data_IF_993413260857
#
_entry.id   IF_993413260857
#
_cell.length_a   1.000
_cell.length_b   1.000
_cell.length_c   1.000
_cell.angle_alpha   90.00
_cell.angle_beta   90.00
_cell.angle_gamma   90.00
#
_symmetry.space_group_name_H-M   'P 1'
#
loop_
_entity.id
_entity.type
_entity.pdbx_description
1 polymer ?
#
# COMPACT_ATOMS: atom_id res chain seq x y z
N UNK A 1 12.20 -8.56 9.86
CA UNK A 1 11.89 -8.46 8.33
C UNK A 1 11.55 -7.37 7.75
N UNK A 2 12.16 -6.74 6.55
CA UNK A 2 12.52 -5.84 6.09
C UNK A 2 12.02 -5.56 4.45
N UNK A 3 11.96 -4.19 3.94
CA UNK A 3 11.28 -4.32 2.62
C UNK A 3 11.73 -3.04 1.87
N UNK A 4 11.99 -2.62 0.89
CA UNK A 4 12.30 -1.25 0.21
C UNK A 4 11.10 -0.76 -0.63
N UNK A 5 10.74 0.53 -0.43
CA UNK A 5 9.73 1.38 -1.04
C UNK A 5 10.56 1.71 -2.62
N UNK A 6 9.29 0.98 -3.48
CA UNK A 6 9.90 1.01 -4.54
C UNK A 6 9.05 2.41 -5.11
N UNK A 7 7.94 2.47 -5.25
CA UNK A 7 6.96 3.46 -5.62
C UNK A 7 6.42 4.18 -4.28
N UNK A 8 5.95 5.85 -4.55
CA UNK A 8 4.68 6.28 -4.01
C UNK A 8 3.92 6.52 -4.30
N UNK A 9 2.25 6.33 -4.60
CA UNK A 9 1.63 6.53 -5.75
C UNK A 9 0.40 7.16 -4.83
N UNK A 10 -0.24 8.26 -5.77
CA UNK A 10 -1.42 8.99 -5.57
C UNK A 10 -2.16 8.92 -6.09
N UNK A 11 -3.41 9.05 -5.93
CA UNK A 11 -4.83 9.46 -7.08
C UNK A 11 -5.52 10.56 -6.49
N UNK A 12 -6.33 11.69 -7.33
CA UNK A 12 -7.53 12.21 -6.43
C UNK A 12 -8.38 11.96 -6.72
N UNK A 13 -9.21 10.79 -7.30
CA UNK A 13 -10.56 9.97 -7.12
C UNK A 13 -10.26 8.88 -7.11
N UNK A 14 -11.22 8.25 -6.65
CA UNK A 14 -11.05 6.28 -6.42
C UNK A 14 -11.59 6.06 -7.21
N UNK A 15 -10.83 4.97 -7.44
CA UNK A 15 -10.81 3.73 -8.89
C UNK A 15 -10.53 4.18 -9.92
N UNK A 16 -9.24 4.98 -10.01
CA UNK A 16 -8.77 5.65 -10.81
C UNK A 16 -7.08 4.64 -10.60
N UNK A 17 -6.50 4.74 -11.69
CA UNK A 17 -4.25 4.56 -11.70
C UNK A 17 -4.53 5.85 -10.50
N UNK A 18 -3.34 5.15 -10.00
CA UNK A 18 -2.38 6.14 -9.24
C UNK A 18 -1.47 6.45 -10.29
N UNK A 19 -0.59 7.50 -9.67
CA UNK A 19 0.72 8.12 -10.24
C UNK A 19 1.78 8.19 -9.25
N UNK A 20 2.75 7.85 -9.69
CA UNK A 20 4.48 8.16 -8.78
C UNK A 20 4.36 9.42 -8.35
N UNK A 21 5.14 9.64 -6.85
CA UNK A 21 5.39 10.89 -6.41
C UNK A 21 6.92 10.79 -5.92
N UNK A 22 7.12 11.92 -5.77
CA UNK A 22 8.62 11.69 -5.17
C UNK A 22 8.83 11.81 -3.61
N UNK A 23 7.63 12.46 -3.14
CA UNK A 23 7.56 12.46 -1.70
C UNK A 23 6.39 12.58 -1.34
N UNK A 24 5.52 11.91 -0.11
CA UNK A 24 3.85 12.33 0.63
C UNK A 24 4.31 12.37 1.66
N UNK A 25 2.88 13.14 2.64
CA UNK A 25 3.51 13.19 3.51
C UNK A 25 1.78 12.05 4.18
N UNK A 26 2.09 11.57 5.23
CA UNK A 26 1.58 10.48 5.82
C UNK A 26 0.52 11.54 7.33
N UNK A 27 -0.32 11.16 7.27
CA UNK A 27 -1.51 12.26 8.39
C UNK A 27 -2.40 11.05 9.47
N UNK A 28 -1.84 11.13 10.63
CA UNK A 28 -3.20 10.45 11.42
C UNK A 28 -4.39 10.25 11.35
N UNK A 29 -5.00 9.17 11.00
CA UNK A 29 -6.47 8.61 11.09
C UNK A 29 -6.87 9.54 10.03
N UNK A 30 -6.02 9.19 8.67
CA UNK A 30 -6.60 9.80 7.49
C UNK A 30 -5.36 9.46 6.33
N UNK A 31 -4.54 9.12 6.43
CA UNK A 31 -3.80 8.61 5.39
C UNK A 31 -2.85 9.77 4.38
N UNK A 32 -2.44 9.35 3.07
CA UNK A 32 -1.29 10.33 2.32
C UNK A 32 -2.10 11.38 1.98
N UNK A 33 -1.61 12.25 2.74
CA UNK A 33 -2.31 14.00 2.12
C UNK A 33 -2.74 13.65 0.19
N UNK A 34 -3.84 14.56 0.32
CA UNK A 34 -4.31 14.50 -1.10
C UNK A 34 -4.56 13.15 -2.14
N UNK A 35 -4.41 12.01 -1.36
CA UNK A 35 -4.88 10.47 -1.86
C UNK A 35 -6.35 10.33 -1.53
N UNK A 36 -6.98 10.18 -2.68
CA UNK A 36 -8.51 10.07 -2.72
C UNK A 36 -8.90 9.11 -1.56
N UNK A 37 -8.11 7.57 -1.42
CA UNK A 37 -8.47 6.76 -0.17
C UNK A 37 -8.44 7.74 1.03
N UNK A 38 -7.74 8.69 1.44
CA UNK A 38 -7.19 8.91 2.45
C UNK A 38 -8.79 9.41 3.32
N UNK A 39 -8.73 9.42 4.66
CA UNK A 39 -9.72 9.05 5.53
C UNK A 39 -9.89 8.56 6.59
N UNK A 40 -10.99 9.00 7.89
CA UNK A 40 -10.92 8.55 9.13
C UNK A 40 -11.41 7.00 9.14
N UNK A 41 -10.67 6.33 8.33
CA UNK A 41 -11.62 4.43 8.17
C UNK A 41 -9.96 3.81 8.04
N UNK A 42 -10.18 1.91 7.91
CA UNK A 42 -9.27 1.62 7.86
C UNK A 42 -8.71 1.26 7.06
N UNK A 43 -8.92 1.60 5.53
CA UNK A 43 -8.35 1.85 4.52
C UNK A 43 -7.93 2.79 4.07
N UNK A 44 -6.64 3.44 4.75
CA UNK A 44 -6.60 4.87 4.85
C UNK A 44 -5.19 5.05 3.34
N UNK A 45 -4.28 3.78 3.57
CA UNK A 45 -3.27 3.31 2.92
C UNK A 45 -3.02 2.45 2.40
N UNK A 46 -3.18 1.85 0.86
CA UNK A 46 -3.13 0.95 -0.05
C UNK A 46 -1.24 0.52 -0.03
N UNK A 47 -1.25 -0.92 0.17
CA UNK A 47 -0.12 -1.60 0.26
C UNK A 47 0.33 -2.41 -1.00
N UNK A 48 0.91 -2.89 -1.85
CA UNK A 48 1.04 -3.96 -2.10
C UNK A 48 2.39 -4.58 -2.59
N UNK A 49 3.13 -5.20 -2.91
CA UNK A 49 4.16 -6.25 -3.29
C UNK A 49 4.93 -6.16 -4.61
N UNK A 50 6.11 -5.73 -5.04
CA UNK A 50 6.35 -5.01 -5.75
C UNK A 50 6.58 -6.11 -6.65
N UNK A 51 6.99 -7.65 -6.27
CA UNK A 51 6.90 -8.72 -6.74
C UNK A 51 5.65 -9.34 -7.41
N UNK A 52 4.27 -8.79 -7.21
CA UNK A 52 3.61 -9.50 -8.14
C UNK A 52 2.91 -8.66 -8.88
N UNK A 53 3.59 -7.54 -9.02
CA UNK A 53 3.08 -6.59 -10.29
C UNK A 53 4.82 -6.95 -11.37
N UNK A 54 5.66 -6.87 -10.53
CA UNK A 54 6.41 -7.92 -11.53
C UNK A 54 6.27 -9.02 -12.27
N UNK A 55 5.66 -9.94 -11.33
CA UNK A 55 5.09 -11.16 -11.99
C UNK A 55 3.96 -11.44 -13.17
N UNK A 56 3.12 -9.97 -12.51
CA UNK A 56 2.08 -9.79 -13.88
C UNK A 56 2.37 -8.90 -15.08
N UNK A 57 3.71 -7.99 -15.06
CA UNK A 57 4.13 -7.63 -16.04
C UNK A 57 5.33 -8.74 -16.77
N UNK A 58 5.73 -9.81 -16.41
CA UNK A 58 6.19 -10.88 -16.98
C UNK A 58 5.35 -11.75 -17.58
N UNK A 59 4.19 -11.69 -17.32
CA UNK A 59 3.31 -12.44 -18.08
C UNK A 59 2.60 -11.67 -19.07
N UNK A 60 2.86 -10.23 -19.43
CA UNK A 60 2.78 -9.97 -20.01
C UNK A 60 1.54 -8.82 -20.14
N UNK A 61 1.77 -8.22 -18.94
CA UNK A 61 0.98 -7.21 -18.23
C UNK A 61 1.22 -5.57 -18.79
N UNK A 62 2.24 -5.44 -18.75
CA UNK A 62 2.76 -4.23 -18.81
C UNK A 62 2.30 -2.79 -18.73
N UNK A 63 1.86 -3.12 -16.92
CA UNK A 63 1.59 -1.83 -15.99
C UNK A 63 2.65 -1.01 -15.54
N UNK A 64 2.67 -0.02 -15.18
CA UNK A 64 3.17 0.89 -14.39
C UNK A 64 2.88 1.03 -12.77
N UNK A 65 3.60 1.90 -12.27
CA UNK A 65 4.06 1.91 -10.74
C UNK A 65 2.55 2.94 -10.36
N UNK A 66 1.41 2.33 -9.83
CA UNK A 66 0.41 2.72 -9.36
C UNK A 66 -0.96 2.22 -10.39
N UNK A 67 -0.62 1.39 -11.38
CA UNK A 67 -1.53 1.02 -12.51
C UNK A 67 -2.93 0.16 -11.78
N UNK A 68 -2.40 -0.42 -10.24
CA UNK A 68 -3.74 -0.93 -9.68
C UNK A 68 -4.01 -0.06 -8.46
N UNK A 69 -4.00 1.13 -8.35
CA UNK A 69 -4.32 2.12 -7.35
C UNK A 69 -3.89 2.03 -5.91
N UNK A 70 -2.62 1.30 -6.19
CA UNK A 70 -1.92 1.12 -4.12
C UNK A 70 -1.06 2.67 -4.46
N UNK A 71 -0.98 2.76 -2.83
CA UNK A 71 -0.08 3.84 -2.47
C UNK A 71 1.25 3.58 -2.59
N UNK A 72 1.63 2.62 -1.68
CA UNK A 72 2.70 1.99 -1.43
C UNK A 72 3.28 0.65 -2.16
N UNK A 73 4.27 0.63 -3.02
CA UNK A 73 4.58 -0.41 -3.89
C UNK A 73 5.82 -0.60 -3.24
N UNK A 74 6.03 -2.01 -2.18
CA UNK A 74 7.18 -2.16 -1.79
C UNK A 74 7.99 -4.24 -1.71
N UNK A 75 9.15 -3.92 -2.20
CA UNK A 75 10.08 -5.21 -2.73
C UNK A 75 10.19 -5.83 -1.17
N UNK A 76 10.51 -7.55 -1.24
CA UNK A 76 10.71 -7.72 -0.18
C UNK A 76 9.81 -8.24 1.14
N UNK A 77 8.87 -8.07 1.11
CA UNK A 77 7.35 -8.15 1.84
C UNK A 77 6.09 -8.75 1.15
N UNK A 78 5.82 -10.03 2.05
CA UNK A 78 4.36 -10.58 1.19
C UNK A 78 3.67 -10.16 2.17
N UNK A 79 2.61 -9.17 1.76
CA UNK A 79 2.04 -8.31 2.57
C UNK A 79 0.91 -9.15 3.32
N UNK A 80 0.51 -10.29 2.30
CA UNK A 80 -0.82 -11.31 2.59
C UNK A 80 -0.47 -12.56 3.49
N UNK A 81 1.24 -12.42 3.54
CA UNK A 81 1.31 -13.79 4.69
C UNK A 81 1.03 -12.90 5.90
N UNK A 82 0.86 -11.32 6.56
CA UNK A 82 1.04 -10.95 7.64
C UNK A 82 -0.12 -11.12 8.12
N UNK A 83 -0.46 -11.11 9.44
CA UNK A 83 -1.49 -11.31 10.39
C UNK A 83 -2.16 -9.59 10.57
N UNK A 84 -3.17 -9.26 10.51
CA UNK A 84 -3.43 -8.05 10.94
C UNK A 84 -3.37 -7.47 12.17
N UNK A 85 -2.84 -6.48 12.31
CA UNK A 85 -2.09 -5.91 13.40
C UNK A 85 -0.83 -5.46 12.78
N UNK A 86 0.26 -6.03 12.24
CA UNK A 86 1.55 -6.18 11.81
C UNK A 86 1.88 -4.58 11.69
N UNK A 87 2.46 -3.98 12.09
CA UNK A 87 3.17 -2.60 12.22
C UNK A 87 3.94 -2.81 10.86
N UNK A 88 4.02 -1.62 10.21
CA UNK A 88 5.22 -1.13 9.22
C UNK A 88 5.72 0.42 9.57
N UNK A 89 7.21 0.28 10.05
CA UNK A 89 8.01 1.68 10.21
C UNK A 89 8.90 1.42 9.03
N UNK A 90 9.09 3.15 8.70
CA UNK A 90 9.50 3.44 7.88
C UNK A 90 10.67 4.82 8.72
N UNK A 91 11.40 5.23 8.13
CA UNK A 91 12.40 6.09 8.91
C UNK A 91 11.10 7.14 9.60
N UNK A 92 10.12 7.76 9.04
CA UNK A 92 9.72 9.08 9.74
C UNK A 92 8.22 8.49 9.98
N UNK A 93 7.21 7.44 9.55
CA UNK A 93 6.10 6.91 9.62
C UNK A 93 6.45 5.96 10.57
N UNK A 94 4.70 5.25 10.55
CA UNK A 94 4.10 4.00 11.50
C UNK A 94 2.87 3.99 10.83
N UNK A 95 3.00 2.92 10.40
CA UNK A 95 1.21 2.22 10.12
C UNK A 95 0.77 0.84 10.35
N UNK A 96 0.04 0.26 10.56
CA UNK A 96 -0.79 -0.98 10.94
C UNK A 96 -1.75 -1.50 9.85
N UNK A 97 -1.66 -2.73 9.72
CA UNK A 97 -2.14 -3.98 8.46
C UNK A 97 -3.74 -3.60 9.28
N UNK A 98 -4.94 -3.11 8.36
CA UNK A 98 -6.32 -3.24 9.02
C UNK A 98 -7.20 -4.56 7.93
N UNK A 99 -6.42 -4.83 6.53
CA UNK A 99 -7.35 -5.26 5.85
C UNK A 99 -6.42 -5.76 4.76
N UNK A 100 -6.43 -7.39 4.63
CA UNK A 100 -5.97 -8.06 3.60
C UNK A 100 -7.41 -8.27 2.57
N UNK A 101 -6.39 -7.76 0.98
CA UNK A 101 -7.77 -7.81 0.21
C UNK A 101 -8.50 -6.92 0.17
N UNK A 102 -9.53 -7.24 -0.93
CA UNK A 102 -10.76 -6.62 -0.78
C UNK A 102 -11.96 -6.66 -1.68
N UNK A 103 -13.41 -6.86 -1.91
CA UNK A 103 -14.23 -7.50 -2.48
C UNK A 103 -14.51 -6.42 -3.42
N UNK A 104 -14.50 -6.45 -4.51
CA UNK A 104 -14.84 -5.79 -5.72
C UNK A 104 -15.95 -6.47 -6.91
N UNK A 105 -17.20 -5.74 -6.88
CA UNK A 105 -18.18 -5.27 -6.87
C UNK A 105 -18.58 -5.01 -7.83
N UNK A 106 -17.93 -4.35 -8.53
CA UNK A 106 -17.94 -3.48 -9.80
C UNK A 106 -16.80 -3.86 -10.47
N UNK A 107 -16.54 -3.71 -11.52
CA UNK A 107 -15.45 -3.28 -12.65
C UNK A 107 -14.76 -1.73 -12.50
N UNK A 108 -13.62 -1.26 -12.03
CA UNK A 108 -13.66 0.32 -11.30
C UNK A 108 -12.38 0.53 -13.32
N UNK A 109 -12.41 1.78 -13.02
CA UNK A 109 -11.71 1.92 -14.28
C UNK A 109 -10.36 1.46 -14.55
N UNK A 110 -9.73 1.15 -13.40
CA UNK A 110 -8.46 0.13 -13.56
C UNK A 110 -8.91 -1.05 -14.18
N UNK A 111 -9.63 -1.77 -13.95
CA UNK A 111 -9.95 -3.33 -14.15
C UNK A 111 -10.28 -3.20 -15.81
N UNK A 112 -10.81 -1.54 -16.25
CA UNK A 112 -11.25 -1.53 -17.79
C UNK A 112 -10.05 -1.34 -18.19
N UNK A 113 -9.39 -0.80 -18.19
CA UNK A 113 -8.41 -0.16 -18.40
C UNK A 113 -6.95 -1.09 -18.65
N UNK A 114 -6.97 -1.95 -17.55
CA UNK A 114 -5.58 -3.30 -17.65
C UNK A 114 -6.51 -4.44 -17.68
N UNK A 115 -7.52 -4.82 -18.17
CA UNK A 115 -8.43 -6.23 -18.40
C UNK A 115 -8.62 -6.74 -16.51
N UNK A 116 -7.41 -6.68 -15.79
CA UNK A 116 -7.38 -7.58 -14.79
C UNK A 116 -6.83 -6.44 -13.82
N UNK A 117 -7.45 -7.16 -12.34
CA UNK A 117 -6.88 -6.00 -11.01
C UNK A 117 -6.02 -7.18 -9.58
N UNK A 118 -4.81 -7.23 -9.55
CA UNK A 118 -4.26 -7.90 -8.85
C UNK A 118 -4.62 -7.04 -7.39
N UNK A 119 -4.97 -6.08 -7.36
CA UNK A 119 -5.49 -5.33 -5.93
C UNK A 119 -6.28 -5.57 -4.72
N UNK A 120 -7.68 -6.46 -5.61
CA UNK A 120 -8.71 -7.30 -4.42
C UNK A 120 -8.17 -8.63 -4.15
N UNK A 121 -7.05 -9.11 -4.66
CA UNK A 121 -7.03 -10.57 -3.85
C UNK A 121 -5.13 -10.46 -3.45
N UNK A 122 -4.45 -9.06 -4.09
CA UNK A 122 -2.51 -9.45 -3.05
C UNK A 122 -2.52 -8.01 -2.33
N UNK A 123 -3.67 -7.09 -2.66
CA UNK A 123 -3.30 -5.57 -1.80
C UNK A 123 -3.77 -6.06 -0.40
N UNK A 124 -3.00 -4.70 0.31
CA UNK A 124 -3.55 -4.78 1.49
C UNK A 124 -3.72 -3.60 1.96
N UNK A 125 -4.34 -3.20 3.33
CA UNK A 125 -4.86 -2.01 3.68
C UNK A 125 -4.11 -1.18 5.07
N UNK A 126 -3.77 -0.29 5.61
CA UNK A 126 -3.11 0.28 6.56
C UNK A 126 -3.72 1.26 7.14
N UNK A 127 -3.57 1.33 8.29
CA UNK A 127 -4.41 2.88 9.09
C UNK A 127 -2.77 3.65 9.78
N UNK A 128 -2.35 5.16 9.72
CA UNK A 128 -1.27 5.63 10.37
C UNK A 128 -1.28 5.81 11.61
N UNK A 129 -0.48 5.08 12.10
CA UNK A 129 -0.24 5.52 13.74
C UNK A 129 0.45 6.34 13.98
N UNK A 130 1.76 6.88 13.15
CA UNK A 130 2.78 7.88 13.42
C UNK A 130 2.84 8.81 12.34
N UNK A 131 2.27 10.05 11.74
CA UNK A 131 2.32 10.83 10.91
C UNK A 131 3.93 11.12 10.12
N UNK A 132 4.06 11.43 8.90
CA UNK A 132 5.86 12.01 8.85
C UNK A 132 5.38 11.93 6.61
N UNK A 133 7.10 12.44 6.64
CA UNK A 133 7.18 12.04 5.07
C UNK A 133 7.39 10.61 4.77
N UNK A 134 7.52 9.96 3.33
CA UNK A 134 7.44 8.97 3.31
C UNK A 134 8.40 8.93 1.40
N UNK A 135 9.17 8.31 1.12
CA UNK A 135 9.50 8.60 -0.22
C UNK A 135 9.93 6.98 -0.56
N UNK A 136 10.20 7.07 -2.07
CA UNK A 136 11.02 5.75 -2.65
C UNK A 136 12.05 5.57 -1.84
N UNK A 137 12.54 5.12 -1.58
CA UNK A 137 14.21 4.20 -1.35
C UNK A 137 13.94 3.82 0.12
N UNK A 138 13.51 4.31 0.73
CA UNK A 138 13.53 4.50 2.22
C UNK A 138 12.95 2.86 2.80
N UNK A 139 13.71 2.33 3.87
CA UNK A 139 13.77 0.76 4.28
C UNK A 139 11.92 0.81 5.08
N UNK A 140 11.36 -0.14 4.62
CA UNK A 140 10.31 -0.44 5.72
C UNK A 140 10.67 -1.68 6.83
N UNK A 141 10.53 -1.45 7.84
CA UNK A 141 10.74 -2.62 8.76
C UNK A 141 9.22 -2.73 9.54
N UNK A 142 9.28 -4.35 9.47
CA UNK A 142 8.06 -5.13 9.84
C UNK A 142 8.13 -5.83 11.21
N UNK A 143 6.96 -5.72 12.00
CA UNK A 143 7.12 -6.02 13.40
C UNK A 143 5.38 -6.71 13.79
N UNK A 144 5.44 -7.48 13.90
CA UNK A 144 4.42 -8.87 13.90
C UNK A 144 3.75 -8.45 15.29
N UNK A 145 2.29 -8.99 15.53
CA UNK A 145 1.76 -8.53 16.58
C UNK A 145 2.34 -9.05 17.84
N UNK A 146 2.72 -10.51 17.17
CA UNK A 146 2.78 -10.66 19.20
C UNK A 146 4.56 -10.13 19.60
N UNK A 147 5.13 -9.81 18.42
CA UNK A 147 6.57 -8.79 18.79
C UNK A 147 6.28 -7.28 19.43
N UNK A 148 5.03 -6.82 19.27
CA UNK A 148 4.81 -5.64 20.07
C UNK A 148 4.06 -5.72 21.38
N UNK A 149 4.22 -6.71 22.32
CA UNK A 149 3.49 -6.67 23.58
C UNK A 149 4.54 -6.70 24.70
N UNK A 150 5.95 -6.71 24.11
CA UNK A 150 7.22 -6.23 24.83
C UNK A 150 7.18 -5.05 25.41
N UNK A 151 6.39 -4.29 24.91
CA UNK A 151 6.60 -2.40 25.41
C UNK A 151 6.05 -2.16 26.86
N UNK A 152 5.35 -3.04 27.20
CA UNK A 152 4.54 -3.06 28.48
C UNK A 152 5.38 -2.23 29.73
#
# INVERSE_FOLDING_TARGET
MQGIIKAVCISEEKGTEKHPVPLAHLTVQHGIDGDAHAGPWHRQVSLLSYEKVEEFNRRGGCVTDGAFGENLLVSGIDFRALPIGTVFETPHTKLRLTQIGKECHSHCAIYHRVGTCIMPREGVFAEVLSGGDVAPGEVMTVTLPDEQETTA
#
